data_IF_672849246368
#
_entry.id   IF_672849246368
#
_cell.length_a   1.000
_cell.length_b   1.000
_cell.length_c   1.000
_cell.angle_alpha   90.00
_cell.angle_beta   90.00
_cell.angle_gamma   90.00
#
_symmetry.space_group_name_H-M   'P 1'
#
loop_
_entity.id
_entity.type
_entity.pdbx_description
1 polymer ?
#
# COMPACT_ATOMS: atom_id res chain seq x y z
N UNK A 1 13.42 23.69 -9.82
CA UNK A 1 12.36 23.35 -10.99
C UNK A 1 12.64 21.97 -11.06
N UNK A 2 11.77 20.94 -10.53
CA UNK A 2 11.90 19.28 -10.48
C UNK A 2 10.79 18.73 -9.96
N UNK A 3 10.68 18.85 -8.62
CA UNK A 3 9.21 18.09 -8.61
C UNK A 3 7.66 18.16 -9.11
N UNK A 4 7.69 19.17 -9.72
CA UNK A 4 6.90 19.67 -10.84
C UNK A 4 6.77 18.70 -12.39
N UNK A 5 8.24 18.31 -12.79
CA UNK A 5 8.21 17.39 -13.92
C UNK A 5 8.03 16.32 -13.69
N UNK A 6 8.60 15.80 -11.89
CA UNK A 6 8.43 14.32 -12.08
C UNK A 6 6.94 13.56 -11.42
N UNK A 7 6.38 14.92 -11.52
CA UNK A 7 4.95 14.51 -10.92
C UNK A 7 4.06 13.07 -11.99
N UNK A 8 4.59 13.13 -13.52
CA UNK A 8 4.07 12.17 -13.86
C UNK A 8 4.58 10.85 -13.72
N UNK A 9 5.88 10.77 -13.51
CA UNK A 9 6.65 9.45 -13.54
C UNK A 9 6.23 9.08 -11.53
N UNK A 10 5.72 9.73 -10.97
CA UNK A 10 5.47 9.52 -9.59
C UNK A 10 4.11 9.22 -9.34
N UNK A 11 3.14 9.12 -10.29
CA UNK A 11 1.69 8.88 -10.60
C UNK A 11 1.63 7.83 -11.25
N UNK A 12 2.80 7.12 -12.10
CA UNK A 12 2.42 6.13 -12.80
C UNK A 12 3.41 5.04 -12.01
N UNK A 13 4.06 5.64 -11.30
CA UNK A 13 4.79 4.36 -10.68
C UNK A 13 4.18 4.49 -9.29
N UNK A 14 3.30 5.01 -8.70
CA UNK A 14 2.42 4.96 -7.56
C UNK A 14 1.15 4.25 -7.35
N UNK A 15 0.69 4.28 -8.75
CA UNK A 15 -0.89 4.23 -9.39
C UNK A 15 -0.69 2.51 -8.99
N UNK A 16 0.43 1.24 -8.95
CA UNK A 16 -0.02 0.08 -8.71
C UNK A 16 -0.13 -0.18 -7.55
N UNK A 17 0.48 0.82 -6.70
CA UNK A 17 0.31 0.50 -5.21
C UNK A 17 -1.14 1.16 -4.72
N UNK A 18 -1.28 2.11 -4.96
CA UNK A 18 -2.81 2.83 -4.60
C UNK A 18 -3.57 1.58 -5.50
N UNK A 19 -3.53 1.04 -6.14
CA UNK A 19 -4.62 -0.08 -6.58
C UNK A 19 -4.52 -1.24 -5.42
N UNK A 20 -3.40 -1.49 -5.22
CA UNK A 20 -3.11 -2.33 -4.10
C UNK A 20 -3.45 -2.41 -2.87
N UNK A 21 -3.63 -1.37 -2.54
CA UNK A 21 -3.86 -0.50 -0.88
C UNK A 21 -5.42 -0.77 -1.25
N UNK A 22 -6.10 0.03 -1.99
CA UNK A 22 -7.54 0.41 -2.26
C UNK A 22 -8.61 -1.25 -2.09
N UNK A 23 -7.69 -2.63 -2.62
CA UNK A 23 -8.46 -4.03 -2.63
C UNK A 23 -7.83 -4.40 -1.53
N UNK A 24 -7.84 -3.99 -0.21
CA UNK A 24 -6.91 -4.55 0.90
C UNK A 24 -8.32 -4.58 1.67
N UNK A 25 -8.92 -5.65 1.55
CA UNK A 25 -9.83 -6.14 2.88
C UNK A 25 -9.23 -5.82 4.08
N UNK A 26 -9.81 -4.83 4.55
CA UNK A 26 -9.10 -4.47 6.18
C UNK A 26 -9.93 -5.33 7.49
N UNK A 27 -9.39 -6.04 8.26
CA UNK A 27 -9.86 -6.67 9.62
C UNK A 27 -10.89 -5.96 10.26
N UNK A 28 -11.51 -6.40 11.11
CA UNK A 28 -11.90 -5.15 12.39
C UNK A 28 -11.29 -4.57 13.18
N UNK A 29 -11.88 -3.33 13.02
CA UNK A 29 -11.33 -2.62 14.02
C UNK A 29 -11.46 -2.78 15.06
N UNK A 30 -10.74 -2.35 16.36
CA UNK A 30 -10.86 -2.47 18.04
C UNK A 30 -10.41 -1.41 18.09
N UNK A 31 -10.80 -1.56 20.11
CA UNK A 31 -10.84 -0.19 20.79
C UNK A 31 -9.12 0.54 20.78
N UNK A 32 -9.17 1.82 21.09
CA UNK A 32 -8.20 2.38 20.61
C UNK A 32 -6.62 1.64 21.32
N UNK A 33 -5.37 1.45 21.00
CA UNK A 33 -3.93 0.58 21.58
C UNK A 33 -4.39 -0.79 22.01
N UNK A 34 -5.50 -1.30 21.50
CA UNK A 34 -5.18 -2.79 20.91
C UNK A 34 -4.62 -3.35 20.38
N UNK A 35 -3.87 -4.28 20.65
CA UNK A 35 -2.72 -4.67 20.08
C UNK A 35 -3.61 -5.50 18.62
N UNK A 36 -4.54 -5.97 18.11
CA UNK A 36 -5.26 -6.62 17.10
C UNK A 36 -5.36 -5.86 16.01
N UNK A 37 -5.33 -4.29 16.61
CA UNK A 37 -5.64 -3.47 15.42
C UNK A 37 -4.28 -3.33 14.43
N UNK A 38 -2.83 -4.00 14.87
CA UNK A 38 -1.65 -4.29 13.98
C UNK A 38 -2.47 -4.93 13.14
N UNK A 39 -3.10 -5.53 13.30
CA UNK A 39 -3.39 -6.89 12.03
C UNK A 39 -3.54 -5.70 11.05
N UNK A 40 -4.16 -5.09 10.75
CA UNK A 40 -4.57 -3.75 9.93
C UNK A 40 -3.59 -3.42 9.11
N UNK A 41 -2.41 -2.61 9.93
CA UNK A 41 -1.47 -2.30 9.63
C UNK A 41 -0.65 -3.59 8.62
N UNK A 42 -0.36 -4.86 9.29
CA UNK A 42 0.15 -5.74 8.53
C UNK A 42 -0.61 -5.83 7.40
N UNK A 43 -1.83 -6.27 6.83
CA UNK A 43 -2.51 -6.12 6.09
C UNK A 43 -2.21 -5.55 4.43
N UNK A 44 -1.52 -4.33 5.02
CA UNK A 44 -1.43 -2.97 4.25
C UNK A 44 -0.16 -3.67 3.43
N UNK A 45 0.87 -3.91 4.23
CA UNK A 45 2.14 -3.71 3.93
C UNK A 45 2.26 -5.35 3.10
N UNK A 46 1.74 -6.33 3.77
CA UNK A 46 1.94 -7.50 3.01
C UNK A 46 1.38 -7.14 1.44
N UNK A 47 -0.24 -6.68 1.58
CA UNK A 47 -0.92 -6.26 0.03
C UNK A 47 0.77 -5.19 -0.68
N UNK A 48 1.57 -4.44 -0.55
CA UNK A 48 2.32 -3.73 -0.98
C UNK A 48 3.38 -4.70 -0.99
N UNK A 49 3.69 -5.23 -0.50
CA UNK A 49 5.22 -6.38 -0.79
C UNK A 49 4.62 -7.26 -1.99
N UNK A 50 3.67 -8.01 -1.75
CA UNK A 50 3.05 -8.69 -2.61
C UNK A 50 3.10 -7.98 -4.13
N UNK A 51 2.87 -6.76 -4.76
CA UNK A 51 2.80 -6.19 -5.46
C UNK A 51 4.36 -5.54 -5.98
N UNK A 52 4.66 -5.30 -5.31
CA UNK A 52 6.14 -5.21 -5.18
C UNK A 52 7.38 -6.23 -6.22
N UNK A 53 6.55 -7.48 -5.22
CA UNK A 53 7.17 -9.16 -6.11
C UNK A 53 6.48 -9.15 -7.43
N UNK A 54 5.68 -9.19 -7.20
CA UNK A 54 4.37 -9.15 -8.86
C UNK A 54 5.06 -8.17 -10.02
N UNK A 55 5.38 -6.87 -9.79
CA UNK A 55 6.17 -6.59 -10.44
C UNK A 55 7.17 -6.60 -10.97
N UNK A 56 8.60 -7.17 -9.88
CA UNK A 56 9.46 -7.52 -10.04
C UNK A 56 10.03 -8.61 -10.51
N UNK A 57 8.76 -9.71 -11.22
CA UNK A 57 8.53 -10.97 -11.71
C UNK A 57 9.28 -11.76 -10.89
N UNK A 58 9.18 -11.65 -9.87
CA UNK A 58 9.28 -13.21 -8.72
C UNK A 58 7.82 -13.49 -8.33
#
# INVERSE_FOLDING_TARGET
PGVTVAHGDYAAGFAPYQAAIAAVVLPPRYARRDPRNLARVKAVVDALIAKKLSIMGK
#
